data_IF_360444839187
#
_entry.id   IF_360444839187
#
_cell.length_a   1.000
_cell.length_b   1.000
_cell.length_c   1.000
_cell.angle_alpha   90.00
_cell.angle_beta   90.00
_cell.angle_gamma   90.00
#
_symmetry.space_group_name_H-M   'P 1'
#
loop_
_entity.id
_entity.type
_entity.pdbx_description
1 polymer ?
#
# COMPACT_ATOMS: atom_id res chain seq x y z
N UNK A 1 -90.34 31.39 10.08
CA UNK A 1 -88.91 30.20 10.44
C UNK A 1 -88.64 29.87 9.39
N UNK A 2 -87.72 29.91 8.87
CA UNK A 2 -86.73 30.00 7.42
C UNK A 2 -85.53 29.14 7.67
N UNK A 3 -85.70 27.56 7.95
CA UNK A 3 -84.53 26.30 7.85
C UNK A 3 -83.42 26.99 7.43
N UNK A 4 -82.34 27.49 7.48
CA UNK A 4 -81.29 27.33 6.68
C UNK A 4 -79.81 26.12 6.66
N UNK A 5 -80.12 25.44 5.49
CA UNK A 5 -79.13 23.93 5.28
C UNK A 5 -78.19 24.51 5.04
N UNK A 6 -76.79 24.05 5.99
CA UNK A 6 -75.54 24.11 5.84
C UNK A 6 -75.07 23.19 4.84
N UNK A 7 -74.67 23.21 3.52
CA UNK A 7 -73.82 22.11 3.11
C UNK A 7 -72.12 22.23 3.55
N UNK A 8 -71.93 21.09 4.18
CA UNK A 8 -70.34 21.20 4.47
C UNK A 8 -69.84 20.33 2.74
N UNK A 9 -69.20 20.94 1.98
CA UNK A 9 -68.44 20.70 0.90
C UNK A 9 -66.87 19.59 1.64
N UNK A 10 -66.92 18.58 1.92
CA UNK A 10 -65.40 18.22 2.78
C UNK A 10 -64.65 17.58 1.55
N UNK A 11 -63.40 18.84 1.28
CA UNK A 11 -62.83 18.25 -0.12
C UNK A 11 -62.02 17.18 0.47
N UNK A 12 -61.80 16.29 0.09
CA UNK A 12 -60.77 15.38 -0.16
C UNK A 12 -59.49 15.83 -0.80
N UNK A 13 -58.18 15.95 0.11
CA UNK A 13 -57.14 16.28 -0.29
C UNK A 13 -56.32 15.05 -0.31
N UNK A 14 -56.19 14.42 -1.69
CA UNK A 14 -55.46 13.50 -2.13
C UNK A 14 -53.70 14.00 -2.19
N UNK A 15 -53.20 13.89 -0.77
CA UNK A 15 -51.73 13.88 -0.93
C UNK A 15 -51.60 13.13 -1.51
N UNK A 16 -50.62 13.18 -3.25
CA UNK A 16 -50.06 11.69 -3.76
C UNK A 16 -48.57 12.50 -2.62
N UNK A 17 -47.78 11.40 -1.97
CA UNK A 17 -46.88 11.67 -1.50
C UNK A 17 -46.20 10.61 -2.83
N UNK A 18 -45.67 11.22 -3.39
CA UNK A 18 -44.08 10.58 -4.35
C UNK A 18 -43.16 10.77 -3.42
N UNK A 19 -42.84 9.65 -2.10
CA UNK A 19 -41.90 9.32 -1.66
C UNK A 19 -41.11 8.55 -2.72
N UNK A 20 -40.00 9.54 -3.38
CA UNK A 20 -38.89 9.14 -4.07
C UNK A 20 -37.98 8.67 -2.79
N UNK A 21 -38.52 7.44 -3.19
CA UNK A 21 -36.70 6.54 -2.34
C UNK A 21 -35.50 6.54 -3.25
N UNK A 22 -34.72 7.67 -2.79
CA UNK A 22 -33.17 7.62 -3.80
C UNK A 22 -32.92 6.64 -2.52
N UNK A 23 -32.37 5.19 -3.13
CA UNK A 23 -31.71 4.61 -3.02
C UNK A 23 -30.20 5.12 -3.25
N UNK A 24 -29.70 6.21 -2.26
CA UNK A 24 -28.46 6.48 -1.90
C UNK A 24 -28.38 5.85 -0.53
N UNK A 25 -27.57 4.61 -0.89
CA UNK A 25 -26.78 3.74 -0.56
C UNK A 25 -26.23 3.98 -1.15
N UNK A 26 -24.75 4.37 0.09
CA UNK A 26 -23.00 4.78 -0.23
C UNK A 26 -22.76 3.77 -1.26
N UNK A 27 -22.59 3.65 -2.64
CA UNK A 27 -21.85 2.40 -3.04
C UNK A 27 -20.46 1.80 -2.15
N UNK A 28 -21.07 0.36 -2.07
CA UNK A 28 -19.36 0.03 -0.86
C UNK A 28 -18.34 -0.21 -2.04
N UNK A 29 -17.70 0.60 -1.54
CA UNK A 29 -16.28 0.32 -2.62
C UNK A 29 -15.56 -0.88 -3.06
N UNK A 30 -15.13 -0.98 -4.35
CA UNK A 30 -14.76 -1.76 -5.06
C UNK A 30 -13.37 -2.18 -4.26
N UNK A 31 -12.54 -3.15 -4.14
CA UNK A 31 -11.14 -3.50 -3.67
C UNK A 31 -10.64 -4.13 -4.83
N UNK A 32 -10.07 -4.37 -5.40
CA UNK A 32 -9.09 -5.57 -6.16
C UNK A 32 -8.33 -6.04 -5.93
N UNK A 33 -8.10 -7.09 -5.62
CA UNK A 33 -6.79 -8.21 -5.49
C UNK A 33 -6.03 -8.68 -6.21
N UNK A 34 -4.88 -8.38 -6.23
CA UNK A 34 -3.86 -9.13 -7.03
C UNK A 34 -2.64 -9.44 -5.91
N UNK A 35 -2.16 -10.95 -6.23
CA UNK A 35 -1.70 -11.60 -5.59
C UNK A 35 -0.23 -12.13 -6.51
N UNK A 36 0.83 -11.93 -5.09
CA UNK A 36 2.10 -11.70 -5.56
C UNK A 36 2.95 -12.92 -4.60
N UNK A 37 2.74 -14.46 -5.00
CA UNK A 37 2.83 -15.31 -4.57
C UNK A 37 3.91 -16.24 -4.89
N UNK A 38 4.99 -15.63 -5.78
CA UNK A 38 6.37 -16.52 -6.32
C UNK A 38 6.71 -15.63 -6.68
N UNK A 39 8.33 -15.37 -7.49
CA UNK A 39 9.26 -15.11 -7.73
C UNK A 39 9.01 -13.56 -8.48
N UNK A 40 9.77 -12.84 -8.38
CA UNK A 40 9.62 -11.41 -9.12
C UNK A 40 9.73 -11.56 -10.54
N UNK A 41 9.64 -11.81 -11.46
CA UNK A 41 9.92 -11.61 -12.71
C UNK A 41 8.85 -11.62 -14.02
N UNK A 42 9.44 -11.89 -15.40
CA UNK A 42 8.61 -11.27 -16.25
C UNK A 42 6.67 -12.01 -16.05
N UNK A 43 6.35 -12.48 -15.75
CA UNK A 43 5.42 -13.44 -15.40
C UNK A 43 4.28 -12.53 -14.37
N UNK A 44 5.48 -12.31 -13.37
CA UNK A 44 5.10 -11.62 -12.13
C UNK A 44 4.43 -10.15 -12.73
N UNK A 45 5.38 -9.41 -13.62
CA UNK A 45 5.16 -8.12 -13.88
C UNK A 45 3.97 -8.02 -14.90
N UNK A 46 3.95 -9.07 -16.25
CA UNK A 46 2.74 -9.23 -16.70
C UNK A 46 1.35 -9.38 -16.46
N UNK A 47 1.63 -9.86 -14.88
CA UNK A 47 0.39 -10.56 -14.24
C UNK A 47 -0.09 -8.71 -13.47
N UNK A 48 0.95 -8.17 -12.85
CA UNK A 48 0.46 -7.32 -12.10
C UNK A 48 0.17 -5.49 -13.30
N UNK A 49 0.86 -5.91 -14.47
CA UNK A 49 0.15 -5.12 -15.32
C UNK A 49 -1.11 -5.05 -15.58
N UNK A 50 -1.39 -6.24 -15.86
CA UNK A 50 -2.76 -6.85 -16.17
C UNK A 50 -4.28 -6.55 -15.14
N UNK A 51 -3.32 -6.65 -14.32
CA UNK A 51 -4.34 -6.47 -12.77
C UNK A 51 -4.29 -5.15 -12.65
N UNK A 52 -3.97 -4.69 -12.40
CA UNK A 52 -4.14 -2.46 -12.36
C UNK A 52 -5.10 -2.31 -13.32
N UNK A 53 -4.87 -2.59 -15.05
CA UNK A 53 -5.46 -2.37 -16.20
C UNK A 53 -6.86 -2.94 -15.75
N UNK A 54 -7.15 -4.33 -14.95
CA UNK A 54 -8.65 -4.93 -14.90
C UNK A 54 -9.36 -3.90 -13.61
N UNK A 55 -8.27 -3.37 -12.51
CA UNK A 55 -8.74 -2.78 -11.55
C UNK A 55 -9.12 -1.47 -11.67
N UNK A 56 -8.39 -0.56 -13.00
CA UNK A 56 -9.01 0.45 -13.09
C UNK A 56 -10.03 0.43 -14.41
N UNK A 57 -10.15 -0.60 -14.97
CA UNK A 57 -11.76 -1.00 -15.99
C UNK A 57 -12.62 -1.34 -15.03
N UNK A 58 -12.56 -1.45 -13.99
CA UNK A 58 -13.72 -2.42 -12.75
C UNK A 58 -14.54 -0.75 -11.97
N UNK A 59 -13.46 0.53 -12.00
CA UNK A 59 -13.44 1.37 -11.32
C UNK A 59 -12.87 0.95 -9.84
N UNK A 60 -12.20 0.43 -9.48
CA UNK A 60 -12.01 -0.28 -8.14
C UNK A 60 -10.98 0.93 -7.14
N UNK A 61 -11.57 0.99 -6.21
CA UNK A 61 -11.55 2.48 -5.33
C UNK A 61 -9.64 2.09 -4.90
N UNK A 62 -9.27 1.16 -4.93
CA UNK A 62 -8.26 0.61 -4.77
C UNK A 62 -7.77 -0.79 -4.84
N UNK A 63 -6.07 -1.34 -4.63
CA UNK A 63 -6.19 -1.94 -5.31
C UNK A 63 -4.72 -2.68 -3.77
N UNK A 64 -5.68 -4.20 -3.29
CA UNK A 64 -4.75 -4.81 -2.52
C UNK A 64 -4.25 -5.78 -3.00
N UNK A 65 -2.39 -5.79 -2.75
CA UNK A 65 -1.45 -6.05 -3.10
C UNK A 65 -0.65 -7.28 -2.14
N UNK A 66 -1.12 -8.51 -2.23
CA UNK A 66 -1.46 -9.10 -1.65
C UNK A 66 0.54 -9.99 -1.69
N UNK A 67 1.11 -9.83 -0.79
CA UNK A 67 2.73 -10.44 -1.01
C UNK A 67 2.89 -11.60 -0.14
N UNK A 68 3.46 -12.52 -1.22
CA UNK A 68 4.46 -13.84 -0.12
C UNK A 68 5.20 -14.21 -0.96
N UNK A 69 6.47 -13.56 -1.13
CA UNK A 69 7.77 -13.90 -2.29
C UNK A 69 8.94 -13.53 -1.23
N UNK A 70 9.51 -14.01 -1.55
CA UNK A 70 11.50 -14.13 -1.18
C UNK A 70 12.18 -13.60 -2.34
N UNK A 71 11.22 -12.43 -2.93
CA UNK A 71 12.01 -12.09 -4.14
C UNK A 71 12.13 -11.86 -5.68
N UNK A 72 12.97 -11.79 -6.43
CA UNK A 72 13.62 -12.11 -7.80
C UNK A 72 14.32 -11.22 -8.54
N UNK A 73 13.84 -10.49 -9.88
CA UNK A 73 14.72 -9.61 -10.56
C UNK A 73 14.53 -8.12 -10.14
N UNK A 74 15.66 -7.68 -10.08
CA UNK A 74 15.98 -5.77 -9.67
C UNK A 74 15.20 -5.29 -11.09
N UNK A 75 14.99 -5.50 -11.72
CA UNK A 75 14.67 -5.31 -13.59
C UNK A 75 12.86 -5.11 -13.14
N UNK A 76 12.40 -6.41 -12.95
CA UNK A 76 11.19 -6.56 -12.61
C UNK A 76 10.74 -5.88 -11.09
N UNK A 77 11.31 -5.64 -10.21
CA UNK A 77 10.92 -5.24 -8.98
C UNK A 77 11.12 -3.83 -9.52
N UNK A 78 11.90 -3.14 -10.14
CA UNK A 78 11.77 -1.71 -10.28
C UNK A 78 10.76 -1.42 -11.23
N UNK A 79 10.41 -2.26 -12.16
CA UNK A 79 9.23 -1.84 -13.46
C UNK A 79 7.99 -2.01 -12.30
N UNK A 80 7.17 -2.95 -11.73
CA UNK A 80 6.49 -2.79 -10.11
C UNK A 80 6.04 -1.51 -9.54
N UNK A 81 7.65 -1.31 -8.76
CA UNK A 81 7.79 -0.35 -8.23
C UNK A 81 7.08 1.15 -8.84
N UNK A 82 7.62 1.16 -9.89
CA UNK A 82 7.53 2.28 -10.82
C UNK A 82 5.97 1.83 -11.78
N UNK A 83 5.22 1.53 -11.64
CA UNK A 83 3.96 1.15 -12.21
C UNK A 83 3.26 1.78 -10.70
N UNK A 84 3.34 0.92 -9.49
CA UNK A 84 2.68 1.74 -8.17
C UNK A 84 3.33 2.83 -7.55
N UNK A 85 4.38 3.64 -7.74
CA UNK A 85 4.60 4.99 -7.50
C UNK A 85 3.95 6.44 -8.52
N UNK A 86 3.49 5.71 -9.77
CA UNK A 86 2.64 6.35 -10.99
C UNK A 86 1.10 6.09 -10.35
N UNK A 87 0.88 5.47 -9.98
CA UNK A 87 -0.54 4.68 -9.92
C UNK A 87 -1.82 5.88 -9.63
N UNK A 88 -2.92 6.00 -10.70
CA UNK A 88 -3.51 7.01 -10.24
C UNK A 88 -4.71 6.69 -9.01
N UNK A 89 -4.62 5.33 -8.47
CA UNK A 89 -5.36 4.57 -7.70
C UNK A 89 -4.73 4.30 -6.36
N UNK A 90 -5.05 3.96 -5.27
CA UNK A 90 -4.26 3.89 -4.24
C UNK A 90 -3.56 2.71 -4.13
N UNK A 91 -2.48 1.69 -3.84
CA UNK A 91 -2.36 0.20 -4.21
C UNK A 91 -1.35 0.74 -2.35
N UNK A 92 -2.22 -1.08 -1.92
CA UNK A 92 -1.99 -1.18 -0.47
C UNK A 92 -1.59 -2.45 -0.78
N UNK A 93 -0.02 -2.49 0.32
CA UNK A 93 0.65 -4.13 0.37
C UNK A 93 -0.35 -4.74 1.28
N UNK A 94 -0.48 -5.82 1.49
CA UNK A 94 -0.84 -6.69 2.61
C UNK A 94 0.47 -8.33 2.78
N UNK A 95 1.20 -7.98 3.66
CA UNK A 95 2.70 -8.92 3.55
C UNK A 95 1.58 -10.41 4.29
N UNK A 96 1.45 -11.17 3.60
CA UNK A 96 0.88 -12.40 4.06
C UNK A 96 2.02 -12.93 4.85
N UNK A 97 3.08 -13.29 4.49
CA UNK A 97 4.22 -14.17 5.13
C UNK A 97 5.33 -13.66 4.68
N UNK A 98 5.76 -13.36 3.57
CA UNK A 98 7.18 -12.41 3.21
C UNK A 98 7.40 -11.65 2.20
N UNK A 99 7.49 -10.54 2.52
CA UNK A 99 8.44 -9.62 1.48
C UNK A 99 10.02 -9.27 1.19
N UNK A 100 10.67 -10.60 1.25
CA UNK A 100 12.00 -10.68 0.97
C UNK A 100 12.06 -9.82 -0.03
N UNK A 101 13.81 -9.56 -0.15
CA UNK A 101 14.50 -8.80 -1.72
C UNK A 101 13.25 -7.83 -2.19
N UNK A 102 13.45 -8.07 -3.39
CA UNK A 102 12.34 -7.29 -4.58
C UNK A 102 11.02 -6.75 -3.67
N UNK A 103 10.28 -8.07 -3.03
CA UNK A 103 9.33 -8.26 -2.38
C UNK A 103 9.45 -6.98 -1.35
N UNK A 104 10.48 -6.64 -0.46
CA UNK A 104 10.32 -5.14 0.53
C UNK A 104 10.70 -3.94 -0.72
N UNK A 105 11.27 -3.95 -1.77
CA UNK A 105 10.86 -2.42 -2.64
C UNK A 105 9.71 -2.37 -3.07
N UNK A 106 8.74 -3.73 -3.27
CA UNK A 106 7.29 -3.04 -4.10
C UNK A 106 6.55 -2.82 -2.93
N UNK A 107 6.54 -3.50 -1.62
CA UNK A 107 6.23 -3.58 -0.44
C UNK A 107 5.91 -1.66 -0.10
N UNK A 108 7.30 -1.35 0.21
CA UNK A 108 8.05 0.44 0.24
C UNK A 108 6.87 1.36 -0.84
N UNK A 109 6.96 0.50 -1.81
CA UNK A 109 6.51 1.34 -2.83
C UNK A 109 4.84 1.89 -2.75
N UNK A 110 4.39 0.99 -1.63
CA UNK A 110 3.25 0.94 -1.96
C UNK A 110 2.34 2.30 -0.68
N UNK A 111 1.21 2.89 -1.31
CA UNK A 111 0.68 3.81 0.21
C UNK A 111 0.99 3.34 1.35
N UNK A 112 0.10 2.20 1.57
CA UNK A 112 0.13 1.74 3.11
C UNK A 112 0.85 0.04 3.20
N UNK A 113 1.50 -0.56 4.09
CA UNK A 113 1.69 -1.83 4.39
C UNK A 113 1.09 -2.12 5.50
N UNK A 114 0.38 -3.44 5.19
CA UNK A 114 0.08 -4.32 6.55
C UNK A 114 0.52 -5.08 6.67
N UNK A 115 0.29 -6.29 8.07
CA UNK A 115 1.45 -6.87 7.63
C UNK A 115 0.85 -8.51 8.44
N UNK A 116 -0.06 -9.64 8.34
CA UNK A 116 0.02 -10.83 9.19
C UNK A 116 0.89 -11.02 10.38
N UNK A 117 0.83 -10.78 11.44
CA UNK A 117 1.20 -11.65 12.78
C UNK A 117 2.30 -13.03 12.06
N UNK A 118 3.28 -12.45 12.19
CA UNK A 118 4.42 -13.63 12.11
C UNK A 118 5.04 -13.64 10.53
N UNK A 119 4.64 -12.62 9.59
CA UNK A 119 5.18 -12.24 8.36
C UNK A 119 6.42 -11.13 8.63
N UNK A 120 7.46 -11.27 7.74
CA UNK A 120 8.68 -10.30 7.37
C UNK A 120 8.81 -9.36 6.64
N UNK A 121 9.45 -8.34 6.63
CA UNK A 121 9.60 -7.70 5.04
C UNK A 121 11.41 -7.44 5.36
N UNK A 122 12.29 -7.17 4.08
CA UNK A 122 13.60 -6.67 4.43
C UNK A 122 14.51 -7.84 3.22
N UNK A 123 15.63 -7.68 3.84
CA UNK A 123 16.93 -8.58 3.00
C UNK A 123 17.15 -8.48 1.44
N UNK A 124 17.42 -6.96 1.18
CA UNK A 124 16.73 -6.48 -0.02
C UNK A 124 18.75 -6.80 -0.88
N UNK A 125 19.62 -6.95 -0.13
CA UNK A 125 20.82 -6.93 -0.71
C UNK A 125 20.78 -7.87 -2.09
N UNK A 126 21.63 -7.22 -3.11
CA UNK A 126 21.34 -7.88 -4.49
C UNK A 126 22.13 -8.78 -4.23
N UNK A 127 22.27 -9.75 -5.16
CA UNK A 127 22.43 -11.46 -5.31
C UNK A 127 22.29 -11.82 -6.63
N UNK A 128 23.42 -12.43 -6.62
CA UNK A 128 23.45 -13.71 -8.24
C UNK A 128 22.78 -14.52 -7.88
N UNK A 129 23.03 -15.42 -8.96
CA UNK A 129 21.90 -16.90 -8.97
C UNK A 129 22.45 -18.12 -7.95
N UNK A 130 23.83 -17.82 -7.20
CA UNK A 130 24.56 -18.58 -6.43
C UNK A 130 24.04 -17.76 -5.37
N UNK A 131 23.69 -16.84 -5.21
CA UNK A 131 23.16 -16.15 -3.68
C UNK A 131 24.67 -15.30 -3.40
N UNK A 132 25.55 -15.15 -4.02
CA UNK A 132 26.91 -14.37 -3.35
C UNK A 132 26.68 -13.22 -4.11
N UNK A 133 26.73 -11.91 -2.66
CA UNK A 133 26.20 -11.05 -3.16
C UNK A 133 26.83 -9.93 -4.20
N UNK A 134 26.51 -9.55 -5.19
CA UNK A 134 26.79 -8.18 -6.56
C UNK A 134 27.91 -7.58 -5.78
N UNK A 135 29.18 -6.95 -6.61
CA UNK A 135 29.49 -6.10 -6.63
C UNK A 135 28.75 -4.68 -5.90
N UNK A 136 29.91 -3.98 -5.45
CA UNK A 136 28.99 -2.72 -4.67
C UNK A 136 28.63 -1.77 -5.52
N UNK A 137 29.02 -1.66 -6.79
CA UNK A 137 28.24 -0.70 -7.61
C UNK A 137 26.67 -1.05 -7.90
N UNK A 138 26.21 -2.46 -7.61
CA UNK A 138 24.77 -3.05 -7.61
C UNK A 138 23.94 -2.56 -6.32
N UNK A 139 25.02 -2.67 -5.29
CA UNK A 139 24.13 -2.15 -3.87
C UNK A 139 24.15 -0.71 -3.93
N UNK A 140 24.86 -0.28 -4.68
CA UNK A 140 24.88 0.99 -4.37
C UNK A 140 23.59 1.82 -5.31
N UNK A 141 23.46 1.07 -6.61
CA UNK A 141 22.61 1.25 -7.00
C UNK A 141 20.64 0.94 -6.29
N UNK A 142 20.90 -0.42 -5.85
CA UNK A 142 19.67 -1.08 -4.93
C UNK A 142 19.50 -0.07 -3.41
N UNK A 143 20.32 0.86 -3.11
CA UNK A 143 20.35 1.17 -2.07
C UNK A 143 19.84 2.67 -2.37
N UNK A 144 19.83 3.09 -3.39
CA UNK A 144 19.37 4.42 -3.91
C UNK A 144 17.92 4.48 -4.48
N UNK A 145 17.75 3.00 -4.98
CA UNK A 145 16.23 2.84 -5.59
C UNK A 145 15.54 2.89 -4.08
N UNK A 146 15.92 1.61 -3.05
CA UNK A 146 14.69 1.69 -2.00
C UNK A 146 15.02 3.21 -1.20
N UNK A 147 15.85 3.28 -1.25
CA UNK A 147 16.04 5.28 -0.47
C UNK A 147 14.76 6.19 -0.98
N UNK A 148 15.43 6.19 -2.64
CA UNK A 148 14.13 7.08 -3.00
C UNK A 148 12.87 6.71 -2.90
N UNK A 149 12.57 5.76 -2.79
CA UNK A 149 11.24 5.14 -2.83
C UNK A 149 10.56 5.03 -1.12
N UNK A 150 11.19 5.26 -0.27
CA UNK A 150 10.67 5.52 0.65
C UNK A 150 10.67 7.04 0.74
N UNK A 151 11.57 7.94 -0.05
CA UNK A 151 11.49 9.24 0.30
C UNK A 151 10.23 9.94 -0.74
N UNK A 152 10.01 8.71 -1.57
CA UNK A 152 8.23 9.04 -2.25
C UNK A 152 7.07 8.63 -1.53
N UNK A 153 7.21 8.40 -0.59
CA UNK A 153 5.92 8.05 0.62
C UNK A 153 5.84 9.15 1.22
N UNK A 154 6.38 10.50 1.43
CA UNK A 154 6.99 11.55 1.84
C UNK A 154 6.66 11.40 3.45
N UNK A 155 6.22 12.45 4.06
CA UNK A 155 6.40 12.76 5.26
C UNK A 155 4.69 12.75 6.33
N UNK A 156 4.43 12.75 7.41
CA UNK A 156 3.18 12.75 7.92
C UNK A 156 3.94 14.05 9.13
N UNK A 157 2.63 14.59 9.56
CA UNK A 157 2.84 15.44 10.74
C UNK A 157 2.41 15.30 11.74
N UNK A 158 2.86 14.87 13.31
CA UNK A 158 1.79 14.95 14.22
C UNK A 158 2.64 15.94 15.05
N UNK A 159 0.94 16.20 15.70
CA UNK A 159 0.87 17.26 16.74
C UNK A 159 1.03 16.84 18.06
N UNK A 160 1.67 17.27 18.89
CA UNK A 160 1.97 16.69 20.16
C UNK A 160 1.31 17.77 21.51
N UNK A 161 1.49 16.95 21.87
CA UNK A 161 0.83 17.47 23.26
C UNK A 161 1.07 19.19 23.91
N UNK A 162 2.09 19.15 23.72
CA UNK A 162 2.45 20.51 23.58
C UNK A 162 2.10 21.64 22.75
N UNK A 163 1.55 21.09 22.00
CA UNK A 163 1.03 21.93 20.66
C UNK A 163 1.97 22.33 19.35
N UNK A 164 3.65 21.30 19.90
CA UNK A 164 4.70 21.46 18.39
C UNK A 164 4.16 20.36 17.72
N UNK A 165 4.51 20.93 16.19
CA UNK A 165 4.70 20.11 15.15
C UNK A 165 5.59 19.14 14.93
N UNK A 166 5.95 18.01 15.09
CA UNK A 166 6.74 17.09 14.50
C UNK A 166 6.54 16.28 13.03
N UNK A 167 7.52 16.25 12.07
CA UNK A 167 7.75 15.48 10.65
C UNK A 167 8.24 14.72 10.97
N UNK A 168 7.49 13.37 10.69
CA UNK A 168 7.73 11.99 10.38
C UNK A 168 7.77 11.14 9.23
N UNK A 169 9.16 11.07 8.45
CA UNK A 169 8.81 10.26 7.39
C UNK A 169 8.09 8.81 7.66
N UNK A 170 7.04 8.76 5.87
CA UNK A 170 5.71 7.65 6.27
C UNK A 170 6.92 6.72 6.43
N UNK A 171 7.96 6.32 5.87
CA UNK A 171 8.93 5.01 5.25
C UNK A 171 10.06 5.82 5.58
N UNK A 172 10.88 5.27 6.86
CA UNK A 172 12.34 5.72 7.21
C UNK A 172 12.76 5.19 6.07
N UNK A 173 14.06 6.41 5.44
CA UNK A 173 14.58 5.99 4.20
C UNK A 173 16.36 4.99 4.66
N UNK A 174 16.48 5.55 5.46
CA UNK A 174 17.74 4.95 6.32
C UNK A 174 17.32 3.24 6.56
N UNK A 175 16.16 3.00 7.33
CA UNK A 175 16.00 1.69 7.71
C UNK A 175 15.60 0.69 5.73
N UNK A 176 15.32 1.40 4.89
CA UNK A 176 15.07 1.32 3.95
C UNK A 176 16.25 0.48 3.28
N UNK A 177 17.01 1.77 3.13
CA UNK A 177 18.68 1.19 2.80
C UNK A 177 19.12 0.18 4.07
N UNK A 178 18.88 -0.03 5.14
CA UNK A 178 19.61 -0.84 5.76
C UNK A 178 18.71 -2.19 5.81
N UNK A 179 18.22 -2.41 4.65
CA UNK A 179 17.38 -3.35 4.19
C UNK A 179 18.39 -4.32 3.08
N UNK A 180 19.29 -3.16 2.47
CA UNK A 180 19.94 -3.75 1.45
C UNK A 180 21.45 -3.99 2.29
N UNK A 181 22.01 -3.37 2.51
CA UNK A 181 23.57 -3.08 3.11
C UNK A 181 23.57 -3.12 4.76
N UNK A 182 24.08 -3.97 5.46
CA UNK A 182 24.55 -4.68 6.75
C UNK A 182 25.45 -3.23 7.32
N UNK A 183 25.93 -2.12 6.65
CA UNK A 183 27.23 -1.17 7.15
C UNK A 183 25.72 -0.29 7.24
N UNK A 184 24.84 -0.01 7.58
CA UNK A 184 24.15 0.87 7.52
C UNK A 184 23.08 0.37 8.87
N UNK A 185 23.87 1.18 10.05
CA UNK A 185 23.34 1.11 11.44
C UNK A 185 21.97 2.04 11.35
N UNK A 186 20.86 1.94 12.54
CA UNK A 186 19.66 2.44 12.63
C UNK A 186 19.89 2.17 14.24
N UNK A 187 20.13 3.30 15.10
CA UNK A 187 20.31 2.89 16.69
C UNK A 187 19.35 2.59 16.86
N UNK A 188 18.96 1.28 17.75
CA UNK A 188 17.75 0.97 18.56
C UNK A 188 17.38 -0.42 17.66
N UNK A 189 17.23 -0.33 15.90
CA UNK A 189 17.14 -1.43 15.08
C UNK A 189 17.93 -2.45 14.66
N UNK A 190 18.76 -1.71 14.19
CA UNK A 190 20.04 -3.00 13.50
C UNK A 190 21.58 -2.49 13.95
N UNK A 191 22.44 -3.01 14.01
CA UNK A 191 24.10 -2.69 13.91
C UNK A 191 24.43 -3.33 12.75
N UNK A 192 26.07 -2.98 12.48
CA UNK A 192 26.28 -2.88 10.88
C UNK A 192 26.90 -4.45 11.13
N UNK A 193 26.38 -5.56 11.52
CA UNK A 193 26.69 -6.77 11.27
C UNK A 193 25.70 -7.71 10.57
N UNK A 194 24.51 -7.34 10.16
CA UNK A 194 23.52 -7.70 9.54
C UNK A 194 22.87 -7.14 8.89
N UNK A 195 22.00 -7.27 7.58
CA UNK A 195 21.11 -7.05 7.02
C UNK A 195 19.80 -7.37 7.73
N UNK A 196 19.40 -5.92 7.11
CA UNK A 196 17.80 -5.53 8.03
C UNK A 196 16.53 -6.48 8.02
N UNK A 197 15.86 -7.31 8.44
CA UNK A 197 14.80 -7.98 8.56
C UNK A 197 14.18 -7.58 8.98
N UNK A 198 12.95 -7.14 9.13
CA UNK A 198 11.78 -6.54 10.23
C UNK A 198 10.83 -7.79 10.23
N UNK A 199 10.28 -7.92 11.33
CA UNK A 199 9.07 -8.54 12.17
C UNK A 199 7.78 -7.61 11.82
N UNK A 200 6.68 -8.52 11.55
CA UNK A 200 5.17 -7.56 11.47
C UNK A 200 5.38 -6.55 13.23
N UNK A 201 5.70 -7.04 14.03
CA UNK A 201 5.96 -6.37 15.43
C UNK A 201 7.07 -5.38 15.33
N UNK A 202 8.12 -5.43 14.64
CA UNK A 202 9.12 -4.19 14.33
C UNK A 202 8.60 -3.43 13.81
N UNK A 203 8.21 -3.55 12.44
CA UNK A 203 7.69 -2.78 11.67
C UNK A 203 6.37 -1.82 11.71
N UNK A 204 6.08 -1.98 12.79
CA UNK A 204 4.95 -1.50 13.52
C UNK A 204 5.83 -0.17 14.55
N UNK A 205 6.57 -0.30 14.80
CA UNK A 205 7.19 0.40 15.38
C UNK A 205 8.35 1.51 15.16
N UNK A 206 8.66 1.15 13.85
CA UNK A 206 9.33 1.95 13.40
C UNK A 206 8.75 2.23 11.66
#
# INVERSE_FOLDING_TARGET
MKKIILFLIFGAFLFSSNAVVGDDMPETPLFYRINIDKEIGATTWRYMQKGYDEAQKAGAAAIILRLNTYGGTVVHADSIRTLILNSSMPVYAFIDNNAASAGALIAISCDSIYMREGANIGAATVVNQTGKAMPDKYQSYMRATIRSTAEAQGYDTVYTVSGDTEVHWRRNPQIAEAMVDERIVVPGLCDSTKVLTLTAREALQW
#
